data_IF_468123214369
#
_entry.id   IF_468123214369
#
_cell.length_a   1.000
_cell.length_b   1.000
_cell.length_c   1.000
_cell.angle_alpha   90.00
_cell.angle_beta   90.00
_cell.angle_gamma   90.00
#
_symmetry.space_group_name_H-M   'P 1'
#
loop_
_entity.id
_entity.type
_entity.pdbx_description
1 polymer ?
#
# COMPACT_ATOMS: atom_id res chain seq x y z
N UNK A 1 -14.80 22.98 8.66
CA UNK A 1 -16.03 21.91 9.47
C UNK A 1 -15.02 21.25 10.35
N UNK A 2 -16.14 20.47 11.40
CA UNK A 2 -15.64 19.31 12.27
C UNK A 2 -15.60 17.77 11.28
N UNK A 3 -14.55 17.08 11.48
CA UNK A 3 -14.15 16.17 11.11
C UNK A 3 -15.41 14.87 11.44
N UNK A 4 -16.08 14.91 13.02
CA UNK A 4 -17.10 13.80 13.08
C UNK A 4 -17.91 14.39 12.38
N UNK A 5 -18.27 15.22 12.07
CA UNK A 5 -19.78 16.18 11.02
C UNK A 5 -19.41 15.48 9.59
N UNK A 6 -18.25 15.61 9.06
CA UNK A 6 -18.08 15.18 7.75
C UNK A 6 -17.96 13.13 7.63
N UNK A 7 -17.53 13.09 8.54
CA UNK A 7 -17.45 11.22 8.32
C UNK A 7 -19.03 10.95 8.80
N UNK A 8 -19.82 11.17 9.49
CA UNK A 8 -21.16 11.22 9.99
C UNK A 8 -20.99 10.34 11.08
N UNK A 9 -20.34 10.50 11.79
CA UNK A 9 -19.43 9.67 12.93
C UNK A 9 -20.25 10.81 14.43
N UNK A 10 -20.38 9.85 15.20
CA UNK A 10 -20.15 10.19 16.87
C UNK A 10 -19.20 10.72 17.21
N UNK A 11 -18.72 11.86 18.35
CA UNK A 11 -17.80 12.30 18.69
C UNK A 11 -17.53 11.84 19.84
N UNK A 12 -18.62 11.33 20.66
CA UNK A 12 -18.07 10.80 21.90
C UNK A 12 -17.42 11.89 22.80
N UNK A 13 -16.31 11.08 23.87
CA UNK A 13 -15.39 11.49 24.68
C UNK A 13 -14.61 12.05 23.64
N UNK A 14 -14.06 12.09 22.34
CA UNK A 14 -12.73 12.53 21.66
C UNK A 14 -12.81 14.28 21.47
N UNK A 15 -11.86 14.63 21.39
CA UNK A 15 -11.29 16.14 21.22
C UNK A 15 -12.04 16.54 19.99
N UNK A 16 -12.46 17.93 19.85
CA UNK A 16 -13.38 18.38 18.49
C UNK A 16 -11.74 18.34 17.52
N UNK A 17 -12.03 18.21 16.28
CA UNK A 17 -10.83 17.93 15.31
C UNK A 17 -11.73 18.91 13.75
N UNK A 18 -11.13 20.07 13.40
CA UNK A 18 -11.06 20.72 12.80
C UNK A 18 -10.57 20.29 11.44
N UNK A 19 -11.20 20.24 10.33
CA UNK A 19 -10.44 20.32 8.83
C UNK A 19 -10.05 21.67 8.39
N UNK A 20 -8.50 21.78 8.29
CA UNK A 20 -8.05 22.92 7.31
C UNK A 20 -7.59 22.33 6.73
N UNK A 21 -7.87 23.26 5.27
CA UNK A 21 -8.02 22.83 4.11
C UNK A 21 -6.42 23.84 3.93
N UNK A 22 -5.51 24.28 4.52
CA UNK A 22 -4.16 24.82 4.48
C UNK A 22 -2.74 23.95 5.19
N UNK A 23 -2.55 23.33 4.27
CA UNK A 23 -1.44 22.30 4.93
C UNK A 23 -0.56 23.26 5.88
N UNK A 24 0.11 24.43 5.39
CA UNK A 24 0.81 24.99 6.35
C UNK A 24 0.11 25.62 8.13
N UNK A 25 -0.74 26.05 7.69
CA UNK A 25 -1.38 25.92 8.71
C UNK A 25 -1.66 24.93 9.71
N UNK A 26 -1.85 23.70 9.38
CA UNK A 26 -2.12 22.38 9.78
C UNK A 26 -0.47 22.40 10.41
N UNK A 27 0.59 22.54 9.81
CA UNK A 27 1.60 22.35 10.36
C UNK A 27 2.49 22.57 11.18
N UNK A 28 2.17 24.08 10.91
CA UNK A 28 2.62 25.58 11.68
C UNK A 28 1.71 24.99 13.15
N UNK A 29 0.97 24.09 13.63
CA UNK A 29 0.41 23.96 14.32
C UNK A 29 1.26 22.91 15.49
N UNK A 30 2.29 21.76 14.89
CA UNK A 30 2.88 21.39 15.31
C UNK A 30 2.40 19.97 15.33
N UNK A 31 2.74 18.67 14.89
CA UNK A 31 2.79 17.44 15.10
C UNK A 31 4.07 16.67 15.20
N UNK A 32 3.95 15.59 15.70
CA UNK A 32 4.91 14.56 16.07
C UNK A 32 5.25 13.26 14.74
N UNK A 33 3.88 13.44 14.18
CA UNK A 33 3.64 12.34 12.91
C UNK A 33 2.49 13.16 12.29
N UNK A 34 2.97 13.03 11.08
CA UNK A 34 2.00 13.40 9.51
C UNK A 34 1.19 11.80 8.85
N UNK A 35 0.13 11.79 8.99
CA UNK A 35 -0.60 10.68 8.02
C UNK A 35 -0.51 11.13 6.51
N UNK A 36 -0.09 10.78 5.30
CA UNK A 36 0.28 11.21 3.95
C UNK A 36 -0.56 10.63 3.26
N UNK A 37 -2.38 11.10 3.16
CA UNK A 37 -3.21 9.82 2.34
C UNK A 37 -3.58 10.49 1.31
N UNK A 38 -3.11 11.07 -0.05
CA UNK A 38 -3.01 11.85 -0.97
C UNK A 38 -3.06 11.73 -2.24
N UNK A 39 -2.15 10.67 -2.46
CA UNK A 39 -1.25 9.93 -3.70
C UNK A 39 -0.76 8.88 -3.60
N UNK A 40 -0.79 8.44 -4.92
CA UNK A 40 -0.06 6.65 -5.17
C UNK A 40 1.42 6.78 -5.99
N UNK A 41 1.63 7.88 -6.37
CA UNK A 41 3.09 8.01 -6.67
C UNK A 41 3.96 8.93 -5.70
N UNK A 42 5.06 8.67 -5.82
CA UNK A 42 6.62 8.77 -4.63
C UNK A 42 6.59 10.55 -5.40
N UNK A 43 6.87 10.47 -7.02
CA UNK A 43 6.87 11.72 -7.06
C UNK A 43 5.77 12.99 -7.06
N UNK A 44 4.43 12.83 -6.90
CA UNK A 44 3.60 13.30 -6.20
C UNK A 44 3.69 13.51 -4.62
N UNK A 45 3.99 12.70 -4.34
CA UNK A 45 3.83 12.74 -2.43
C UNK A 45 5.27 13.88 -2.25
N UNK A 46 6.13 13.64 -2.70
CA UNK A 46 7.40 14.19 -2.89
C UNK A 46 7.66 15.64 -2.13
N UNK A 47 6.92 16.43 -2.55
CA UNK A 47 6.69 17.99 -2.39
C UNK A 47 6.38 17.95 -1.13
N UNK A 48 5.60 17.32 -1.50
CA UNK A 48 4.45 17.36 0.64
C UNK A 48 4.96 16.50 1.78
N UNK A 49 6.16 15.45 1.10
CA UNK A 49 6.73 14.99 2.14
C UNK A 49 7.95 15.99 2.35
N UNK A 50 8.53 16.63 1.62
CA UNK A 50 9.18 17.64 2.02
C UNK A 50 8.93 18.74 3.15
N UNK A 51 8.10 19.21 2.55
CA UNK A 51 7.17 20.05 3.23
C UNK A 51 6.81 19.99 4.53
N UNK A 52 6.49 18.47 4.66
CA UNK A 52 6.37 18.15 6.61
C UNK A 52 7.56 17.83 7.42
N UNK A 53 8.43 17.01 6.33
CA UNK A 53 9.98 17.07 6.68
C UNK A 53 11.12 18.14 7.66
N UNK A 54 10.69 19.55 6.48
CA UNK A 54 11.29 20.81 7.29
C UNK A 54 10.73 21.45 8.23
N UNK A 55 9.42 20.94 8.56
CA UNK A 55 8.78 21.09 10.17
C UNK A 55 9.10 20.49 11.17
N UNK A 56 10.43 19.42 11.12
CA UNK A 56 10.22 18.41 12.06
C UNK A 56 9.53 17.39 12.48
N UNK A 57 8.55 17.13 11.54
CA UNK A 57 7.77 16.06 11.78
C UNK A 57 7.82 14.76 11.02
N UNK A 58 7.79 14.01 11.77
CA UNK A 58 7.90 12.17 11.10
C UNK A 58 6.39 12.34 10.23
N UNK A 59 6.73 11.00 8.84
CA UNK A 59 5.76 11.20 8.04
C UNK A 59 5.56 9.45 7.61
N UNK A 60 4.31 9.10 7.75
CA UNK A 60 3.93 7.97 7.11
C UNK A 60 2.89 8.32 6.16
N UNK A 61 3.25 7.39 4.68
CA UNK A 61 2.09 7.77 3.37
C UNK A 61 2.13 6.18 3.07
N UNK A 62 0.56 6.87 2.53
CA UNK A 62 0.00 5.58 2.19
C UNK A 62 -0.22 5.58 0.10
N UNK A 63 1.39 6.05 0.19
CA UNK A 63 1.48 6.24 -1.76
C UNK A 63 2.20 4.96 -1.74
N UNK A 64 1.45 3.71 -2.98
CA UNK A 64 1.87 2.71 -2.70
C UNK A 64 3.82 2.73 -3.28
N UNK A 65 3.76 3.73 -4.25
CA UNK A 65 5.17 3.81 -4.22
C UNK A 65 6.07 4.16 -3.37
N UNK A 66 5.72 4.34 -2.07
CA UNK A 66 6.27 4.84 -1.02
C UNK A 66 6.93 3.65 -0.13
N UNK A 67 6.17 2.33 -0.42
CA UNK A 67 6.52 0.99 0.62
C UNK A 67 7.57 0.60 0.30
N UNK A 68 8.29 1.03 -1.03
CA UNK A 68 9.78 0.81 -1.58
C UNK A 68 10.21 1.87 -2.74
N UNK A 69 10.29 3.38 -2.44
CA UNK A 69 10.48 3.57 -3.67
C UNK A 69 11.51 3.60 -4.16
N UNK A 70 12.67 3.00 -3.94
CA UNK A 70 14.24 2.60 -4.54
C UNK A 70 14.10 1.96 -6.15
N UNK A 71 12.75 1.42 -5.66
CA UNK A 71 12.24 0.53 -7.13
C UNK A 71 12.18 1.34 -8.22
N UNK A 72 11.69 2.60 -8.25
CA UNK A 72 11.49 3.21 -9.55
C UNK A 72 11.84 4.71 -9.17
N UNK A 73 12.19 5.30 -8.42
CA UNK A 73 12.52 6.51 -7.89
C UNK A 73 13.96 6.41 -7.11
N UNK A 74 14.89 6.13 -7.07
CA UNK A 74 15.70 6.30 -6.14
C UNK A 74 16.69 7.40 -5.67
N UNK A 75 16.54 8.26 -6.94
CA UNK A 75 16.91 9.54 -6.38
C UNK A 75 16.34 10.34 -5.83
N UNK A 76 14.71 10.42 -5.51
CA UNK A 76 13.94 10.85 -4.88
C UNK A 76 13.89 10.25 -3.48
N UNK A 77 14.73 8.94 -3.59
CA UNK A 77 14.09 8.49 -2.17
C UNK A 77 15.77 8.55 -1.37
N UNK A 78 16.83 8.91 -2.46
CA UNK A 78 18.06 8.88 -1.69
C UNK A 78 18.22 10.79 -0.87
N UNK A 79 17.15 11.69 -1.64
CA UNK A 79 16.79 12.66 -1.22
C UNK A 79 15.55 12.61 0.02
N UNK A 80 15.10 12.32 0.30
CA UNK A 80 14.11 11.86 0.93
C UNK A 80 14.76 11.43 2.58
N UNK A 81 15.70 10.66 1.89
CA UNK A 81 16.32 9.88 3.50
C UNK A 81 17.46 11.25 3.71
N UNK A 82 18.18 11.49 3.19
CA UNK A 82 19.18 12.77 3.15
C UNK A 82 18.19 13.80 4.34
N UNK A 83 17.45 14.13 3.67
CA UNK A 83 16.23 15.38 4.17
C UNK A 83 15.55 15.28 5.42
N UNK A 84 15.18 13.35 5.46
CA UNK A 84 14.70 13.20 6.87
C UNK A 84 15.68 13.29 8.06
N UNK A 85 16.97 12.96 7.43
CA UNK A 85 18.27 12.69 8.46
C UNK A 85 18.89 13.77 9.18
N UNK A 86 18.70 14.76 8.08
CA UNK A 86 19.05 16.25 8.52
C UNK A 86 17.89 17.00 9.19
N UNK A 87 16.57 16.33 9.47
CA UNK A 87 15.65 17.32 10.18
C UNK A 87 15.18 16.05 11.37
N UNK A 88 15.89 15.62 11.60
CA UNK A 88 16.04 14.27 12.64
C UNK A 88 15.03 13.62 12.54
N UNK A 89 13.64 13.26 11.45
CA UNK A 89 12.90 12.62 10.96
C UNK A 89 13.05 11.19 10.54
N UNK A 90 11.77 10.60 10.52
CA UNK A 90 11.71 9.38 10.09
C UNK A 90 10.35 9.26 8.83
N UNK A 91 10.37 8.85 7.88
CA UNK A 91 9.57 8.62 6.41
C UNK A 91 9.57 7.47 6.34
N UNK A 92 7.92 6.77 6.46
CA UNK A 92 7.88 5.43 5.89
C UNK A 92 7.02 5.47 4.76
N UNK A 93 6.87 4.59 4.06
CA UNK A 93 5.30 4.00 3.45
C UNK A 93 5.13 3.02 3.65
N UNK A 94 3.80 2.30 3.61
CA UNK A 94 3.17 1.28 4.09
C UNK A 94 1.87 1.64 3.70
N UNK A 95 1.07 0.22 3.57
CA UNK A 95 -0.55 -0.16 3.31
C UNK A 95 -0.81 -1.76 3.96
N UNK A 96 -1.83 -1.62 3.19
CA UNK A 96 -2.13 -3.44 2.89
C UNK A 96 -1.72 -4.20 1.75
N UNK A 97 -1.51 -3.28 0.71
CA UNK A 97 -1.15 -4.13 -0.32
C UNK A 97 -0.65 -2.40 -1.68
N UNK A 98 0.58 -2.52 -1.54
CA UNK A 98 1.45 -2.85 -0.80
C UNK A 98 1.62 -2.32 0.60
N UNK A 99 2.88 -3.22 0.96
CA UNK A 99 3.30 -2.92 2.52
C UNK A 99 3.18 -3.94 3.59
N UNK A 100 2.33 -4.80 3.09
CA UNK A 100 1.89 -5.74 3.75
C UNK A 100 1.82 -7.26 3.28
N UNK A 101 0.38 -7.69 2.28
CA UNK A 101 0.08 -9.24 1.84
C UNK A 101 0.49 -9.75 1.23
N UNK A 102 1.33 -8.45 -0.15
CA UNK A 102 1.81 -9.23 -0.86
C UNK A 102 3.17 -8.84 -1.33
N UNK A 103 4.17 -8.93 -0.06
CA UNK A 103 5.41 -8.61 -0.03
C UNK A 103 5.97 -8.80 1.52
N UNK A 104 5.89 -7.87 2.64
CA UNK A 104 6.44 -8.16 3.98
C UNK A 104 5.98 -9.91 4.30
N UNK A 105 4.52 -10.20 4.15
CA UNK A 105 4.36 -11.36 4.93
C UNK A 105 4.90 -12.44 4.12
N UNK A 106 5.14 -12.31 2.84
CA UNK A 106 6.09 -13.41 2.04
C UNK A 106 7.14 -12.98 2.30
N UNK A 107 8.09 -12.16 3.26
CA UNK A 107 9.01 -11.84 3.30
C UNK A 107 9.39 -12.77 4.78
N UNK A 108 8.29 -12.14 5.51
CA UNK A 108 8.29 -13.06 6.60
C UNK A 108 8.00 -14.94 6.85
N UNK A 109 7.47 -15.01 6.05
CA UNK A 109 7.15 -16.29 5.99
C UNK A 109 8.39 -17.21 5.58
N UNK A 110 8.93 -16.20 4.56
CA UNK A 110 10.64 -16.93 3.98
C UNK A 110 11.40 -17.03 5.52
N UNK A 111 10.85 -16.74 6.37
CA UNK A 111 12.14 -16.65 7.67
C UNK A 111 12.29 -18.39 8.57
N UNK A 112 11.25 -18.89 7.61
CA UNK A 112 11.23 -20.16 7.93
C UNK A 112 11.71 -21.25 7.39
N UNK A 113 11.85 -20.83 5.97
CA UNK A 113 13.07 -21.64 4.86
C UNK A 113 14.51 -21.67 5.06
N UNK A 114 15.19 -22.79 4.68
CA UNK A 114 16.39 -23.09 4.46
C UNK A 114 16.83 -22.31 2.91
N UNK A 115 15.84 -22.79 1.67
CA UNK A 115 16.24 -21.96 0.61
C UNK A 115 14.72 -21.83 0.14
N UNK A 116 14.94 -21.07 -0.87
CA UNK A 116 13.51 -19.70 -1.79
C UNK A 116 13.82 -19.85 -3.09
N UNK A 117 13.00 -20.55 -3.74
CA UNK A 117 13.49 -21.30 -5.41
C UNK A 117 12.21 -19.87 -5.93
N UNK A 118 11.02 -19.73 -5.80
CA UNK A 118 10.24 -18.47 -6.44
C UNK A 118 9.19 -18.43 -5.21
N UNK A 119 8.76 -16.89 -5.61
CA UNK A 119 7.67 -16.35 -4.55
C UNK A 119 6.44 -15.95 -5.25
N UNK A 120 5.03 -16.52 -5.03
CA UNK A 120 4.17 -16.21 -5.84
C UNK A 120 2.80 -15.57 -4.73
N UNK A 121 3.11 -14.27 -4.66
CA UNK A 121 1.87 -13.53 -4.14
C UNK A 121 0.40 -13.08 -5.24
N UNK A 122 -0.85 -13.65 -4.54
CA UNK A 122 -1.85 -13.06 -5.51
C UNK A 122 -3.11 -12.83 -4.30
N UNK A 123 -3.68 -11.68 -4.87
CA UNK A 123 -4.72 -11.10 -3.70
C UNK A 123 -5.71 -11.12 -4.51
N UNK A 124 -6.89 -11.74 -4.62
CA UNK A 124 -8.40 -11.15 -5.49
C UNK A 124 -9.30 -10.72 -4.10
N UNK A 125 -9.43 -9.63 -4.61
CA UNK A 125 -10.38 -8.91 -3.67
C UNK A 125 -11.60 -7.85 -4.57
N UNK A 126 -12.60 -7.59 -3.93
CA UNK A 126 -13.61 -6.98 -4.39
C UNK A 126 -13.57 -5.51 -4.50
N UNK A 127 -13.69 -4.91 -5.69
CA UNK A 127 -13.66 -3.13 -5.84
C UNK A 127 -15.01 -2.75 -5.09
N UNK A 128 -15.89 -3.42 -5.12
CA UNK A 128 -16.92 -2.71 -4.11
C UNK A 128 -17.76 -2.16 -3.66
N UNK A 129 -16.54 -1.88 -2.61
CA UNK A 129 -16.50 -0.75 -1.48
C UNK A 129 -16.00 -0.15 -1.38
N UNK A 130 -15.34 0.61 -2.69
CA UNK A 130 -14.04 1.97 -3.04
C UNK A 130 -14.71 2.67 -3.77
N UNK A 131 -14.42 3.79 -3.93
CA UNK A 131 -14.92 5.18 -4.08
C UNK A 131 -15.44 4.96 -5.72
N UNK A 132 -15.88 6.50 -6.37
CA UNK A 132 -15.90 6.43 -8.11
C UNK A 132 -14.44 6.61 -8.82
N UNK A 133 -13.40 6.95 -8.19
CA UNK A 133 -12.30 7.25 -8.80
C UNK A 133 -11.49 5.72 -8.81
N UNK A 134 -11.29 4.78 -7.90
CA UNK A 134 -10.56 3.79 -7.93
C UNK A 134 -11.38 3.14 -9.26
N UNK A 135 -13.02 3.49 -9.37
CA UNK A 135 -14.14 2.50 -10.89
C UNK A 135 -13.39 2.98 -11.41
N UNK A 136 -13.20 4.39 -11.68
CA UNK A 136 -12.69 5.23 -13.26
C UNK A 136 -10.98 4.36 -13.49
N UNK A 137 -10.27 4.25 -12.46
CA UNK A 137 -8.89 3.97 -12.56
C UNK A 137 -9.01 2.65 -12.78
N UNK A 138 -9.97 1.95 -12.43
CA UNK A 138 -9.76 0.47 -13.18
C UNK A 138 -10.42 0.14 -14.32
N UNK A 139 -11.11 0.74 -14.91
CA UNK A 139 -11.67 0.60 -16.16
C UNK A 139 -13.37 0.40 -15.60
N UNK A 140 -13.89 0.00 -14.31
CA UNK A 140 -15.29 -0.70 -14.24
C UNK A 140 -16.40 0.03 -15.14
N UNK A 141 -17.07 -0.68 -15.97
CA UNK A 141 -17.95 -0.28 -16.46
C UNK A 141 -18.26 0.35 -17.90
N UNK A 142 -16.66 -0.08 -18.25
CA UNK A 142 -16.37 0.40 -20.06
C UNK A 142 -16.17 -0.70 -20.91
N UNK A 143 -16.26 -0.45 -22.07
CA UNK A 143 -16.11 -1.84 -23.35
C UNK A 143 -14.90 -2.47 -22.73
N UNK A 144 -14.61 -3.47 -23.71
CA UNK A 144 -13.08 -4.03 -23.78
C UNK A 144 -11.85 -3.38 -24.31
N UNK A 145 -12.95 -2.37 -25.72
CA UNK A 145 -12.36 -1.61 -26.68
C UNK A 145 -11.08 -0.38 -26.00
N UNK A 146 -12.39 -0.07 -25.15
CA UNK A 146 -12.21 1.22 -24.42
C UNK A 146 -10.69 0.98 -23.34
N UNK A 147 -11.18 -0.12 -22.53
CA UNK A 147 -10.01 -0.93 -21.54
C UNK A 147 -8.72 -1.08 -22.36
N UNK A 148 -8.66 -1.83 -23.42
CA UNK A 148 -7.44 -1.64 -23.78
C UNK A 148 -6.71 -0.68 -24.42
N UNK A 149 -7.34 0.59 -24.88
CA UNK A 149 -6.99 1.87 -25.36
C UNK A 149 -6.73 2.29 -24.24
N UNK A 150 -6.98 2.53 -23.07
CA UNK A 150 -6.73 2.81 -21.59
C UNK A 150 -5.70 2.69 -21.29
N UNK A 151 -5.37 0.90 -21.60
CA UNK A 151 -4.24 0.22 -20.81
C UNK A 151 -2.79 0.98 -21.79
N UNK A 152 -3.37 1.06 -23.30
CA UNK A 152 -2.38 1.81 -24.19
C UNK A 152 -1.82 3.08 -24.10
N UNK A 153 -2.69 4.01 -23.94
CA UNK A 153 -2.23 5.38 -23.33
C UNK A 153 -2.30 6.02 -22.60
N UNK A 154 -1.92 4.99 -21.07
CA UNK A 154 -1.53 5.46 -19.83
C UNK A 154 -2.80 5.51 -19.06
N UNK A 155 -4.31 5.99 -19.46
CA UNK A 155 -5.11 6.64 -18.81
C UNK A 155 -5.50 5.13 -17.25
N UNK A 156 -5.52 4.24 -17.74
CA UNK A 156 -5.58 3.74 -16.95
C UNK A 156 -5.10 3.37 -15.90
N UNK A 157 -4.78 3.28 -14.83
CA UNK A 157 -3.35 2.88 -13.70
C UNK A 157 -3.52 1.82 -12.95
N UNK A 158 -4.51 1.09 -13.43
CA UNK A 158 -4.90 -0.17 -12.31
C UNK A 158 -4.70 -0.22 -10.97
N UNK A 159 -3.29 -1.21 -10.77
CA UNK A 159 -3.11 -0.86 -9.35
C UNK A 159 -1.35 -0.78 -9.17
N UNK A 160 -1.16 0.07 -8.32
CA UNK A 160 -0.11 0.81 -8.52
C UNK A 160 0.63 -0.16 -7.32
N UNK A 161 2.32 -0.12 -7.33
CA UNK A 161 3.22 -1.03 -6.26
C UNK A 161 3.58 -2.14 -6.30
N UNK A 162 3.28 -2.76 -7.47
CA UNK A 162 3.95 -4.16 -7.83
C UNK A 162 5.27 -3.58 -7.82
N UNK A 163 5.67 -2.76 -8.77
CA UNK A 163 7.59 -2.77 -9.13
C UNK A 163 8.31 -2.84 -7.31
N UNK A 164 7.60 -2.02 -6.41
CA UNK A 164 7.98 -2.09 -5.36
C UNK A 164 7.76 -3.31 -4.59
N UNK A 165 6.55 -3.77 -4.32
CA UNK A 165 6.45 -5.13 -3.91
C UNK A 165 7.89 -6.22 -4.08
N UNK A 166 8.05 -6.24 -5.46
CA UNK A 166 8.86 -7.05 -6.46
C UNK A 166 10.28 -6.40 -5.49
N UNK A 167 10.46 -5.54 -6.08
CA UNK A 167 11.93 -4.83 -5.28
C UNK A 167 12.12 -4.97 -3.80
N UNK A 168 11.15 -4.88 -3.21
CA UNK A 168 11.64 -5.25 -1.36
C UNK A 168 11.20 -7.01 -1.06
N UNK A 169 10.76 -7.63 -1.83
CA UNK A 169 10.62 -8.95 -1.57
C UNK A 169 12.29 -9.65 -2.06
N UNK A 170 12.87 -8.60 -3.29
CA UNK A 170 14.10 -8.99 -4.16
C UNK A 170 15.17 -8.27 -3.07
N UNK A 171 15.46 -7.75 -2.40
CA UNK A 171 16.02 -6.70 -1.78
C UNK A 171 16.20 -7.68 -0.36
N UNK A 172 14.66 -8.24 0.17
CA UNK A 172 14.60 -8.73 1.72
C UNK A 172 16.14 -10.47 1.27
N UNK A 173 15.52 -11.12 0.02
CA UNK A 173 15.70 -12.29 -0.01
C UNK A 173 17.46 -12.27 -0.92
N UNK A 174 18.21 -11.27 -1.00
CA UNK A 174 19.08 -10.73 -1.51
C UNK A 174 19.40 -10.82 -3.16
N UNK A 175 17.92 -10.76 -3.88
CA UNK A 175 18.20 -11.44 -5.11
C UNK A 175 18.19 -10.32 -6.35
N UNK A 176 18.81 -10.01 -7.18
CA UNK A 176 19.10 -8.91 -8.28
C UNK A 176 17.86 -9.03 -9.54
N UNK A 177 16.93 -8.33 -9.32
CA UNK A 177 16.34 -8.54 -10.71
C UNK A 177 17.05 -7.47 -11.60
N UNK A 178 16.73 -8.65 -12.74
CA UNK A 178 16.94 -8.15 -13.85
C UNK A 178 16.12 -7.11 -15.29
N UNK A 179 14.68 -7.92 -14.82
CA UNK A 179 13.70 -7.48 -15.13
C UNK A 179 12.32 -7.41 -15.00
N UNK A 180 11.54 -6.32 -14.72
CA UNK A 180 10.28 -6.34 -14.03
C UNK A 180 9.38 -6.23 -15.08
N UNK A 181 7.94 -6.75 -15.57
CA UNK A 181 7.43 -7.18 -15.99
C UNK A 181 5.93 -6.73 -15.90
N UNK A 182 5.42 -6.07 -16.31
CA UNK A 182 3.34 -6.05 -15.64
C UNK A 182 2.65 -5.88 -16.89
N UNK A 183 1.50 -7.09 -16.42
CA UNK A 183 0.11 -6.43 -17.33
C UNK A 183 -1.18 -6.44 -16.69
N UNK A 184 -1.53 -5.75 -17.33
CA UNK A 184 -3.35 -5.48 -17.14
C UNK A 184 -4.25 -6.36 -18.22
N UNK A 185 -4.97 -6.93 -17.69
CA UNK A 185 -6.20 -7.84 -18.96
C UNK A 185 -7.49 -7.50 -18.20
N UNK A 186 -8.49 -6.74 -18.72
CA UNK A 186 -9.83 -6.58 -17.94
C UNK A 186 -10.14 -8.11 -17.51
N UNK A 187 -11.10 -7.99 -16.85
CA UNK A 187 -12.28 -8.78 -16.32
C UNK A 187 -13.68 -8.46 -16.73
N UNK A 188 -14.16 -9.52 -17.27
CA UNK A 188 -15.33 -9.20 -18.57
C UNK A 188 -16.51 -10.02 -17.61
N UNK A 189 -17.29 -9.15 -17.65
CA UNK A 189 -18.59 -9.68 -16.80
C UNK A 189 -19.96 -10.28 -17.60
N UNK A 190 -20.38 -11.58 -17.51
CA UNK A 190 -21.42 -12.30 -18.69
C UNK A 190 -23.09 -11.60 -17.84
N UNK A 191 -23.08 -11.03 -16.68
CA UNK A 191 -23.67 -10.70 -16.31
C UNK A 191 -24.02 -9.04 -15.63
N UNK A 192 -25.06 -8.50 -15.22
CA UNK A 192 -24.60 -7.05 -14.92
C UNK A 192 -24.12 -7.31 -13.72
N UNK A 193 -23.53 -6.37 -13.52
CA UNK A 193 -23.06 -6.07 -11.89
C UNK A 193 -23.26 -5.02 -11.34
N UNK A 194 -23.17 -4.80 -10.15
CA UNK A 194 -23.72 -3.37 -9.36
C UNK A 194 -23.07 -3.02 -8.09
N UNK A 195 -22.07 -2.53 -7.70
CA UNK A 195 -21.94 -1.98 -6.31
C UNK A 195 -22.49 -0.27 -6.17
N UNK A 196 -21.94 0.16 -5.09
CA UNK A 196 -22.44 1.58 -4.54
C UNK A 196 -21.92 2.30 -5.64
N UNK A 197 -20.80 2.51 -6.51
CA UNK A 197 -19.80 3.35 -6.90
C UNK A 197 -19.83 2.85 -8.31
N UNK A 198 -19.93 1.37 -8.96
CA UNK A 198 -19.39 1.50 -9.89
C UNK A 198 -20.51 -0.13 -10.18
N UNK A 199 -20.60 0.20 -11.72
CA UNK A 199 -21.79 -0.45 -12.89
C UNK A 199 -21.43 -1.14 -14.14
N UNK A 200 -20.98 -2.43 -14.19
CA UNK A 200 -20.97 -3.05 -15.58
C UNK A 200 -22.34 -3.79 -15.72
N UNK A 201 -22.51 -3.83 -17.05
CA UNK A 201 -23.08 -4.19 -17.93
C UNK A 201 -22.52 -5.84 -18.00
N UNK A 202 -23.68 -7.01 -18.47
CA UNK A 202 -22.81 -8.29 -19.48
C UNK A 202 -21.86 -7.62 -20.93
N UNK A 203 -20.98 -8.27 -20.96
CA UNK A 203 -20.06 -7.72 -21.97
C UNK A 203 -19.25 -6.79 -21.48
N UNK A 204 -19.20 -5.58 -20.67
CA UNK A 204 -18.49 -5.06 -20.62
C UNK A 204 -17.33 -5.27 -18.89
N UNK A 205 -16.18 -4.51 -19.19
CA UNK A 205 -15.42 -4.65 -18.00
C UNK A 205 -15.42 -4.22 -16.66
N UNK A 206 -16.13 -5.71 -15.68
CA UNK A 206 -16.25 -5.29 -14.26
C UNK A 206 -14.62 -5.44 -13.03
N UNK A 207 -13.92 -5.42 -14.14
CA UNK A 207 -12.46 -4.94 -13.03
C UNK A 207 -11.36 -5.42 -13.83
N UNK A 208 -9.99 -5.71 -13.18
CA UNK A 208 -8.89 -5.58 -13.73
C UNK A 208 -8.14 -7.09 -12.92
N UNK A 209 -7.08 -7.52 -13.71
CA UNK A 209 -6.89 -8.67 -13.54
C UNK A 209 -5.09 -8.39 -13.96
N UNK A 210 -4.50 -7.37 -13.01
CA UNK A 210 -3.01 -7.72 -13.14
C UNK A 210 -2.11 -8.48 -12.79
N UNK A 211 -1.47 -8.93 -13.28
CA UNK A 211 0.27 -9.84 -12.85
C UNK A 211 1.63 -8.70 -12.87
N UNK A 212 2.47 -9.05 -12.50
CA UNK A 212 3.90 -8.18 -12.20
C UNK A 212 5.04 -9.81 -12.08
N UNK A 213 5.88 -9.68 -12.69
CA UNK A 213 6.49 -10.38 -12.54
C UNK A 213 8.15 -10.27 -12.58
N UNK A 214 8.68 -10.54 -11.66
CA UNK A 214 10.38 -10.04 -11.57
C UNK A 214 11.27 -11.30 -11.78
N UNK A 215 12.03 -11.16 -12.75
CA UNK A 215 13.08 -11.97 -13.26
C UNK A 215 13.99 -11.65 -12.40
N UNK A 216 15.18 -13.09 -12.11
CA UNK A 216 15.99 -13.53 -11.80
C UNK A 216 16.87 -14.67 -12.30
N UNK A 217 18.47 -14.29 -12.71
CA UNK A 217 18.83 -14.98 -13.09
C UNK A 217 18.18 -15.96 -14.48
N UNK A 218 17.13 -14.82 -15.47
CA UNK A 218 16.64 -15.31 -16.58
C UNK A 218 15.27 -16.18 -16.12
N UNK A 219 15.22 -16.25 -15.08
CA UNK A 219 13.54 -16.71 -14.70
C UNK A 219 12.65 -16.03 -13.62
N UNK A 220 11.39 -16.51 -13.87
CA UNK A 220 10.59 -15.37 -12.99
C UNK A 220 10.70 -16.42 -11.50
N UNK A 221 11.01 -15.47 -10.84
CA UNK A 221 11.58 -15.64 -9.53
C UNK A 221 10.60 -15.19 -8.26
N UNK A 222 9.50 -14.18 -9.06
CA UNK A 222 8.83 -13.37 -8.03
C UNK A 222 7.49 -13.20 -8.95
N UNK A 223 6.58 -13.47 -8.72
CA UNK A 223 5.18 -13.65 -9.12
C UNK A 223 3.85 -12.91 -8.81
N UNK A 224 3.37 -11.90 -8.90
CA UNK A 224 2.06 -11.21 -7.97
C UNK A 224 1.27 -11.30 -9.09
N UNK A 225 0.23 -11.64 -8.35
CA UNK A 225 -1.40 -11.69 -9.22
C UNK A 225 -2.47 -10.93 -8.48
N UNK A 226 -2.84 -10.19 -9.29
CA UNK A 226 -3.69 -9.02 -8.18
C UNK A 226 -5.49 -8.97 -9.40
N UNK A 227 -6.21 -9.82 -9.59
CA UNK A 227 -7.55 -9.78 -10.01
C UNK A 227 -8.53 -9.17 -8.93
N UNK A 228 -8.96 -8.12 -9.33
CA UNK A 228 -10.05 -7.04 -8.82
C UNK A 228 -11.07 -6.89 -9.23
N UNK A 229 -12.51 -6.59 -8.80
CA UNK A 229 -13.61 -6.82 -9.68
C UNK A 229 -14.70 -6.15 -8.67
N UNK A 230 -15.55 -5.70 -9.29
CA UNK A 230 -16.84 -5.28 -8.30
C UNK A 230 -17.75 -6.88 -8.50
N UNK A 231 -18.54 -7.11 -7.27
CA UNK A 231 -19.22 -8.20 -7.09
C UNK A 231 -19.01 -9.36 -7.18
N UNK A 232 -17.57 -9.99 -6.89
CA UNK A 232 -16.79 -10.86 -7.50
C UNK A 232 -17.59 -12.48 -7.26
N UNK A 233 -18.13 -12.58 -6.29
CA UNK A 233 -19.19 -13.75 -6.14
C UNK A 233 -20.34 -14.02 -6.81
N UNK A 234 -20.54 -13.04 -7.42
CA UNK A 234 -21.74 -13.09 -8.41
C UNK A 234 -21.19 -13.94 -9.82
N UNK A 235 -20.23 -14.64 -9.91
CA UNK A 235 -19.68 -14.97 -10.95
C UNK A 235 -18.36 -16.33 -10.29
N UNK A 236 -18.94 -16.66 -9.08
CA UNK A 236 -18.60 -17.35 -8.31
C UNK A 236 -16.29 -17.21 -7.89
N UNK A 237 -16.24 -15.79 -7.92
CA UNK A 237 -15.28 -15.57 -7.57
C UNK A 237 -14.84 -15.43 -6.16
N UNK A 238 -14.32 -16.39 -5.48
CA UNK A 238 -14.04 -15.96 -4.16
C UNK A 238 -12.65 -15.16 -3.68
N UNK A 239 -13.31 -14.14 -2.71
CA UNK A 239 -11.61 -13.16 -2.29
C UNK A 239 -10.67 -13.35 -1.56
N UNK A 240 -9.66 -13.57 -1.54
CA UNK A 240 -8.37 -14.20 -0.60
C UNK A 240 -7.02 -13.42 -1.01
N UNK A 241 -6.58 -13.40 -0.10
CA UNK A 241 -4.96 -13.71 -0.05
C UNK A 241 -4.11 -14.66 -0.18
N UNK A 242 -2.99 -15.22 -0.85
CA UNK A 242 -2.80 -16.41 -1.07
C UNK A 242 -0.85 -16.20 -1.04
N UNK A 243 -0.21 -16.51 -0.52
CA UNK A 243 1.23 -16.69 -0.52
C UNK A 243 1.79 -18.16 -1.03
N UNK A 244 2.38 -18.65 -1.96
CA UNK A 244 3.02 -19.69 -2.00
C UNK A 244 4.54 -19.31 -2.26
N UNK A 245 5.29 -19.98 -1.33
CA UNK A 245 6.98 -19.87 -1.69
C UNK A 245 7.15 -20.97 -1.91
N UNK A 246 8.24 -21.40 -2.99
CA UNK A 246 8.43 -23.14 -3.25
C UNK A 246 10.02 -22.61 -2.93
N UNK A 247 10.30 -24.14 -2.29
CA UNK A 247 11.59 -23.99 -1.58
C UNK A 247 12.10 -24.84 -0.82
N UNK A 248 12.24 -24.99 0.41
CA UNK A 248 12.70 -25.58 1.83
C UNK A 248 12.76 -25.29 3.03
N UNK A 249 11.47 -25.72 3.86
CA UNK A 249 10.17 -26.32 3.41
C UNK A 249 9.15 -25.22 2.51
N UNK A 250 8.78 -25.98 1.69
CA UNK A 250 7.60 -24.85 0.68
C UNK A 250 6.49 -24.50 1.94
N UNK A 251 6.59 -23.33 1.90
CA UNK A 251 4.89 -22.67 2.12
C UNK A 251 3.97 -22.32 1.23
N UNK A 252 2.98 -22.73 1.73
CA UNK A 252 1.22 -22.12 0.79
C UNK A 252 0.71 -21.34 2.10
N UNK A 253 0.40 -20.27 1.72
CA UNK A 253 -0.69 -19.87 3.43
C UNK A 253 -2.03 -19.65 1.97
N UNK A 254 -3.25 -19.37 2.69
CA UNK A 254 -4.66 -18.61 2.14
C UNK A 254 -4.84 -17.94 3.65
N UNK A 255 -5.67 -16.63 3.42
CA UNK A 255 -6.85 -15.86 4.17
C UNK A 255 -7.70 -16.06 3.60
N UNK A 256 -8.89 -16.46 3.93
CA UNK A 256 -10.43 -16.41 3.78
C UNK A 256 -10.92 -15.52 4.31
N UNK A 257 -12.43 -14.62 3.81
CA UNK A 257 -11.85 -13.56 2.78
C UNK A 257 -10.27 -12.37 2.72
N UNK A 258 -10.20 -12.31 1.81
CA UNK A 258 -9.32 -11.32 1.81
C UNK A 258 -9.16 -10.17 2.95
N UNK A 259 -8.04 -9.73 3.38
CA UNK A 259 -7.98 -8.58 4.51
C UNK A 259 -8.84 -7.30 3.74
N UNK A 260 -9.32 -6.75 4.16
CA UNK A 260 -10.19 -5.40 3.95
C UNK A 260 -9.08 -4.66 3.59
N UNK A 261 -9.11 -3.91 2.56
CA UNK A 261 -8.05 -2.86 1.41
C UNK A 261 -8.13 -1.88 2.70
N UNK A 262 -9.17 -1.35 2.47
CA UNK A 262 -9.16 0.33 3.31
C UNK A 262 -8.92 0.07 4.70
N UNK A 263 -9.73 -1.06 5.73
CA UNK A 263 -9.39 -0.80 7.31
C UNK A 263 -8.23 -1.74 6.87
N UNK A 264 -7.19 -2.27 6.84
CA UNK A 264 -6.29 -2.91 6.59
C UNK A 264 -4.95 -1.55 6.38
N UNK A 265 -5.41 -1.00 5.86
CA UNK A 265 -4.11 0.37 5.58
C UNK A 265 -4.26 1.39 6.68
N UNK A 266 -5.54 1.46 6.88
CA UNK A 266 -5.86 2.27 8.00
C UNK A 266 -4.73 1.93 9.10
N UNK A 267 -5.58 0.71 9.55
CA UNK A 267 -4.72 -0.18 10.67
C UNK A 267 -3.08 -0.20 10.48
N UNK A 268 -2.79 -0.58 9.19
CA UNK A 268 -0.99 -0.32 9.23
C UNK A 268 -0.46 0.66 9.63
N UNK A 269 -1.46 2.00 9.19
CA UNK A 269 -0.80 3.77 9.06
C UNK A 269 -0.45 3.52 10.79
N UNK A 270 -1.60 3.30 11.24
CA UNK A 270 -2.11 3.47 12.83
C UNK A 270 -1.19 2.40 13.85
N UNK A 271 -0.97 1.44 13.61
CA UNK A 271 -0.33 0.58 14.03
C UNK A 271 1.48 0.96 14.25
N UNK A 272 2.22 1.41 13.27
CA UNK A 272 3.28 2.17 12.74
C UNK A 272 3.56 3.00 13.11
N UNK A 273 2.58 4.08 13.98
CA UNK A 273 3.27 5.21 14.47
C UNK A 273 4.09 5.10 15.36
N UNK A 274 3.99 4.35 16.60
CA UNK A 274 4.85 4.46 17.34
C UNK A 274 6.26 3.50 17.25
N UNK A 275 6.32 2.68 16.39
CA UNK A 275 7.53 2.19 15.69
C UNK A 275 7.86 3.58 14.94
N UNK A 276 7.62 4.12 13.85
CA UNK A 276 8.01 5.05 13.09
C UNK A 276 9.01 6.36 14.43
N UNK A 277 8.10 6.76 15.26
CA UNK A 277 8.67 7.52 16.32
C UNK A 277 9.99 7.04 17.05
N UNK A 278 9.96 5.67 17.02
CA UNK A 278 11.07 4.80 17.55
C UNK A 278 12.07 4.55 17.18
N UNK A 279 12.30 4.97 15.41
CA UNK A 279 13.03 4.82 14.56
C UNK A 279 14.15 5.53 14.46
N UNK A 280 15.13 5.13 13.97
CA UNK A 280 16.25 6.18 13.46
C UNK A 280 16.14 7.39 12.62
N UNK A 281 16.25 8.44 12.06
CA UNK A 281 15.75 9.10 11.37
C UNK A 281 16.59 8.77 9.85
N UNK A 282 15.28 9.11 8.59
CA UNK A 282 15.72 8.35 7.40
C UNK A 282 14.32 8.09 7.01
N UNK A 283 14.86 7.37 5.94
CA UNK A 283 13.33 6.90 4.44
C UNK A 283 13.79 5.22 5.27
N UNK A 284 12.87 5.02 5.99
CA UNK A 284 12.85 3.88 6.43
C UNK A 284 11.22 2.41 5.13
N UNK A 285 11.54 1.56 5.13
CA UNK A 285 11.03 0.48 4.63
C UNK A 285 10.23 -0.09 5.57
N UNK A 286 9.10 -0.98 4.83
CA UNK A 286 9.05 -1.99 6.42
C UNK A 286 10.11 -3.09 6.40
N UNK A 287 10.84 -3.10 6.05
CA UNK A 287 12.28 -3.89 6.09
C UNK A 287 13.45 -3.86 7.65
N UNK A 288 13.06 -2.47 7.59
CA UNK A 288 13.85 -1.71 8.61
C UNK A 288 13.15 -1.23 9.86
N UNK A 289 11.66 -1.84 10.32
CA UNK A 289 11.37 -1.67 11.27
C UNK A 289 10.46 -3.19 11.66
N UNK A 290 10.08 -2.98 13.24
CA UNK A 290 9.67 -4.11 13.76
C UNK A 290 8.62 -4.81 12.90
N UNK A 291 8.33 -5.70 13.24
CA UNK A 291 6.96 -6.55 12.70
C UNK A 291 5.84 -5.86 13.04
N UNK A 292 5.08 -5.39 11.91
CA UNK A 292 3.97 -4.46 12.55
C UNK A 292 3.07 -5.53 13.28
N UNK A 293 1.96 -5.06 14.24
CA UNK A 293 0.95 -5.69 15.17
C UNK A 293 -0.18 -5.16 15.64
N UNK A 294 -1.05 -5.18 15.57
CA UNK A 294 -2.09 -4.82 16.41
C UNK A 294 -1.69 -3.91 18.13
N UNK A 295 -1.90 -2.72 18.35
CA UNK A 295 -1.57 -1.92 19.68
C UNK A 295 -2.76 -1.79 20.60
N UNK A 296 -3.53 -2.68 21.10
CA UNK A 296 -4.39 -2.43 21.53
C UNK A 296 -4.70 -1.81 22.78
N UNK A 297 -3.53 -1.45 23.95
CA UNK A 297 -3.43 -0.43 24.60
C UNK A 297 -3.08 1.11 24.33
N UNK A 298 -2.31 2.08 25.37
CA UNK A 298 -1.85 3.45 25.02
C UNK A 298 -0.48 2.96 24.13
N UNK A 299 -0.45 3.57 23.11
CA UNK A 299 0.33 3.26 22.44
C UNK A 299 1.90 3.73 22.87
N UNK A 300 1.79 4.99 23.81
CA UNK A 300 2.68 5.91 24.45
C UNK A 300 3.29 4.93 25.52
N UNK A 301 2.94 3.65 25.82
CA UNK A 301 3.61 2.43 26.57
C UNK A 301 4.67 1.49 25.24
N UNK A 302 4.74 1.65 24.20
CA UNK A 302 5.67 0.97 23.69
C UNK A 302 6.68 2.34 23.06
N UNK A 303 6.63 3.31 23.29
CA UNK A 303 7.69 4.52 22.81
C UNK A 303 8.58 3.88 23.92
N UNK A 304 9.84 4.60 23.60
CA UNK A 304 11.04 4.61 24.03
C UNK A 304 11.19 5.86 25.42
N UNK A 305 11.62 5.97 26.42
CA UNK A 305 11.62 6.81 27.05
C UNK A 305 11.99 7.80 26.54
N UNK A 306 13.11 8.24 25.88
CA UNK A 306 13.66 9.01 25.35
C UNK A 306 12.52 9.70 24.65
N UNK A 307 11.99 9.02 23.70
CA UNK A 307 11.25 9.16 22.66
C UNK A 307 9.59 10.23 23.26
N UNK A 308 9.17 9.57 24.72
CA UNK A 308 8.25 9.51 25.05
C UNK A 308 8.32 11.24 25.65
N UNK A 309 9.73 11.94 26.46
CA UNK A 309 10.10 12.93 26.94
C UNK A 309 9.89 14.05 25.92
N UNK A 310 10.29 13.48 24.57
CA UNK A 310 10.20 14.81 23.57
C UNK A 310 8.80 15.20 23.21
N UNK A 311 7.77 14.10 23.48
CA UNK A 311 5.95 14.29 22.83
C UNK A 311 5.80 15.31 24.21
N UNK A 312 6.32 15.24 25.22
CA UNK A 312 5.70 16.15 26.50
C UNK A 312 5.96 17.72 26.54
#
# INVERSE_FOLDING_TARGET
RNLFEVLGLERGDHPDVTIEPDIDKVLDRGAHICILATDSFTSKAFPKICQVVERGINVISTAEEMSYPQAQQPELSEKMDRLAKEHRVTILGTGINPGLMMDLLAICLSGCMTDVESVQCRRVNSLSPFGPAVMEEQGVGISVEAFEKGVADGTLAGHVGFAESVGMIAHALGWKVERFEQQMKPIVTTMDRRSAHGFAKAGDVAGVNMTGQGFVDGQVKIDMIHPQQIEPEMEGTHTGDYIVLKGSPAVNMAIQPEVDGGIGTIAMCVNMIPLVLNAEPGLKTMLDLPVPRAIMGDFRDVLRPEVLQNLS
#
